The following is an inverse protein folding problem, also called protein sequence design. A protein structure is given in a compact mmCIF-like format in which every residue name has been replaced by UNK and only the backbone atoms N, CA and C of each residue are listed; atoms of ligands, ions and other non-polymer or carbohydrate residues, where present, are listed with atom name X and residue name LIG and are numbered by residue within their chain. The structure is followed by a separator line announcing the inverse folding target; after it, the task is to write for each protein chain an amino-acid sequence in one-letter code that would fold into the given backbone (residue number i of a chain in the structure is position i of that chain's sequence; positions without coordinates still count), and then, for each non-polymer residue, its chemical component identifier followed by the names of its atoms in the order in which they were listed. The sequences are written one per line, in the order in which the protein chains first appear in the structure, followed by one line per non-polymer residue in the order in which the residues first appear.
data_IF_352256465726
#
_entry.id   IF_352256465726
#
_cell.length_a   1.000
_cell.length_b   1.000
_cell.length_c   1.000
_cell.angle_alpha   90.00
_cell.angle_beta   90.00
_cell.angle_gamma   90.00
#
_symmetry.space_group_name_H-M   'P 1'
#
loop_
_entity.id
_entity.type
_entity.pdbx_description
1 polymer ?
#
# COMPACT_ATOMS: atom_id res chain seq x y z
N UNK A 1 -11.10 8.29 7.10
CA UNK A 1 -10.93 6.83 7.92
C UNK A 1 -9.60 6.30 7.00
N UNK A 2 -8.15 6.73 7.63
CA UNK A 2 -7.01 5.53 6.76
C UNK A 2 -6.99 4.66 7.11
N UNK A 3 -7.01 3.43 6.75
CA UNK A 3 -6.60 1.69 7.13
C UNK A 3 -5.70 1.48 6.44
N UNK A 4 -4.63 1.50 6.68
CA UNK A 4 -3.67 0.94 5.84
C UNK A 4 -3.30 -0.53 6.76
N UNK A 5 -3.14 -1.61 5.40
CA UNK A 5 -2.59 -3.34 5.52
C UNK A 5 -1.09 -2.98 5.14
N UNK A 6 -0.40 -3.98 6.49
CA UNK A 6 0.75 -4.16 6.30
C UNK A 6 0.22 -6.07 5.86
N UNK A 7 1.55 -6.26 4.71
CA UNK A 7 0.91 -7.77 4.42
C UNK A 7 2.40 -7.99 4.27
N UNK A 8 2.68 -9.60 4.49
CA UNK A 8 3.51 -10.60 3.60
C UNK A 8 3.29 -10.95 2.50
N UNK A 9 4.02 -11.86 1.41
CA UNK A 9 3.51 -12.30 0.13
C UNK A 9 2.26 -13.32 0.42
N UNK A 10 1.51 -13.85 -0.42
CA UNK A 10 0.62 -15.13 -0.16
C UNK A 10 -0.41 -14.94 1.06
N UNK A 11 -0.14 -13.95 1.63
CA UNK A 11 -1.30 -13.62 2.90
C UNK A 11 -2.54 -13.08 2.71
N UNK A 12 -3.39 -13.42 1.43
CA UNK A 12 -4.80 -13.32 1.26
C UNK A 12 -5.07 -11.45 1.46
N UNK A 13 -4.12 -10.68 1.18
CA UNK A 13 -3.96 -9.34 1.15
C UNK A 13 -4.78 -8.94 -0.14
N UNK A 14 -4.64 -9.73 -0.75
CA UNK A 14 -5.69 -9.01 -2.45
C UNK A 14 -7.04 -9.03 -2.18
N UNK A 15 -7.43 -10.24 -1.09
CA UNK A 15 -8.63 -10.83 -1.61
C UNK A 15 -9.33 -10.20 -0.38
N UNK A 16 -8.51 -9.15 0.84
CA UNK A 16 -8.95 -8.41 1.92
C UNK A 16 -9.21 -7.39 0.96
N UNK A 17 -8.42 -6.58 0.44
CA UNK A 17 -8.24 -5.47 -0.43
C UNK A 17 -9.60 -5.25 -1.41
N UNK A 18 -10.04 -6.75 -1.94
CA UNK A 18 -11.40 -6.60 -2.78
C UNK A 18 -12.56 -6.64 -1.75
N UNK A 19 -12.78 -7.06 -0.74
CA UNK A 19 -13.67 -7.12 0.17
C UNK A 19 -13.71 -5.58 0.67
N UNK A 20 -12.90 -4.94 0.98
CA UNK A 20 -12.90 -3.24 1.14
C UNK A 20 -13.41 -2.29 0.10
N UNK A 21 -13.36 -2.84 -1.25
CA UNK A 21 -13.84 -2.46 -2.72
C UNK A 21 -14.98 -2.59 -2.69
N UNK A 22 -15.67 -3.81 -2.33
CA UNK A 22 -16.71 -3.96 -2.31
C UNK A 22 -17.43 -2.64 -1.67
N UNK A 23 -17.12 -2.41 -0.55
CA UNK A 23 -17.76 -1.13 0.01
C UNK A 23 -18.45 0.44 -0.29
N UNK A 24 -19.46 0.76 -0.58
CA UNK A 24 -19.59 1.94 -1.68
C UNK A 24 -19.13 3.32 -0.38
N UNK A 25 -18.80 3.37 0.46
CA UNK A 25 -18.19 4.16 1.68
C UNK A 25 -16.37 4.19 1.58
N UNK A 26 -15.91 3.10 0.85
CA UNK A 26 -14.26 3.07 0.66
C UNK A 26 -13.79 3.10 -0.83
N UNK A 27 -12.71 3.87 -0.62
CA UNK A 27 -11.74 4.01 -1.57
C UNK A 27 -10.70 3.04 -1.47
N UNK A 28 -10.11 2.17 -2.02
CA UNK A 28 -8.73 1.31 -2.20
C UNK A 28 -7.54 1.56 -2.67
N UNK A 29 -6.47 1.86 -2.06
CA UNK A 29 -5.03 2.41 -2.78
C UNK A 29 -4.20 0.66 -3.02
N UNK A 30 -3.90 0.68 -4.02
CA UNK A 30 -3.20 -1.08 -4.23
C UNK A 30 -1.87 -0.37 -3.94
N UNK A 31 -0.80 -1.06 -3.25
CA UNK A 31 0.68 -0.78 -2.96
C UNK A 31 1.24 0.89 -3.37
N UNK A 32 0.62 1.77 -2.82
CA UNK A 32 1.35 3.14 -3.74
C UNK A 32 2.31 3.40 -3.77
N UNK A 33 3.77 2.85 -2.71
CA UNK A 33 5.01 2.51 -1.94
C UNK A 33 5.83 1.62 -2.78
N UNK A 34 5.20 0.51 -3.42
CA UNK A 34 5.88 0.09 -4.60
C UNK A 34 7.07 0.14 -5.48
N UNK A 35 6.51 1.52 -5.92
CA UNK A 35 7.89 2.09 -6.49
C UNK A 35 8.46 2.48 -6.23
N UNK A 36 8.84 3.30 -5.19
CA UNK A 36 10.04 3.56 -4.39
C UNK A 36 10.61 2.81 -3.91
N UNK A 37 10.02 1.62 -3.26
CA UNK A 37 10.86 0.38 -3.24
C UNK A 37 11.62 -0.26 -3.63
N UNK A 38 10.92 -0.38 -4.60
CA UNK A 38 11.77 -0.89 -6.37
C UNK A 38 13.19 0.16 -6.30
N UNK A 39 13.13 1.14 -6.76
CA UNK A 39 13.53 2.35 -6.54
C UNK A 39 14.88 2.16 -5.49
N UNK A 40 14.98 2.17 -3.97
CA UNK A 40 15.58 1.56 -2.97
C UNK A 40 16.80 0.94 -3.09
N UNK A 41 16.11 -0.16 -3.91
CA UNK A 41 16.50 -1.59 -3.99
C UNK A 41 17.32 -1.37 -5.22
N UNK A 42 17.26 -0.79 -6.05
CA UNK A 42 17.86 -0.63 -7.66
C UNK A 42 17.16 -1.74 -8.63
N UNK A 43 16.20 -2.76 -7.82
CA UNK A 43 15.67 -3.73 -8.91
C UNK A 43 14.64 -3.11 -10.14
N UNK A 44 15.43 -3.81 -11.40
CA UNK A 44 14.35 -3.51 -12.48
C UNK A 44 13.22 -4.99 -12.44
N UNK A 45 12.19 -4.56 -12.99
CA UNK A 45 11.11 -5.68 -12.61
C UNK A 45 10.49 -4.96 -14.15
N UNK A 46 9.87 -6.45 -14.42
CA UNK A 46 8.81 -6.62 -15.61
C UNK A 46 7.80 -5.14 -15.52
N UNK A 47 7.11 -4.33 -16.33
CA UNK A 47 6.15 -3.04 -16.19
C UNK A 47 7.39 -1.91 -15.79
N UNK A 48 8.15 -1.99 -15.90
CA UNK A 48 9.15 -0.97 -15.74
C UNK A 48 8.66 0.13 -16.01
N UNK A 49 8.28 0.69 -16.89
CA UNK A 49 8.14 1.92 -17.87
C UNK A 49 6.50 2.76 -16.72
N UNK A 50 6.00 1.67 -16.61
CA UNK A 50 4.51 1.97 -15.41
C UNK A 50 5.24 2.33 -13.87
N UNK A 51 5.92 2.00 -13.68
CA UNK A 51 6.66 2.02 -12.17
C UNK A 51 7.21 2.84 -12.09
N UNK A 52 7.92 3.54 -13.21
CA UNK A 52 8.52 5.28 -13.80
C UNK A 52 7.59 6.14 -13.87
N UNK A 53 7.13 6.14 -14.32
CA UNK A 53 5.38 6.81 -14.34
C UNK A 53 4.79 7.38 -13.23
N UNK A 54 4.55 6.31 -12.13
CA UNK A 54 4.09 6.31 -10.76
C UNK A 54 5.27 6.86 -10.29
N UNK A 55 6.40 6.71 -10.21
CA UNK A 55 7.67 7.76 -9.62
C UNK A 55 8.18 8.60 -9.64
N UNK A 56 7.73 9.46 -11.35
CA UNK A 56 7.35 10.65 -11.83
C UNK A 56 6.31 11.34 -11.16
N UNK A 57 5.22 10.84 -11.60
CA UNK A 57 4.11 11.44 -10.43
C UNK A 57 4.01 11.77 -9.23
N UNK A 58 4.27 10.86 -8.64
CA UNK A 58 4.85 10.72 -6.95
C UNK A 58 5.85 11.53 -6.67
N UNK A 59 7.06 10.50 -6.91
CA UNK A 59 8.15 11.57 -6.73
C UNK A 59 8.72 11.27 -5.13
N UNK A 60 8.10 11.05 -3.98
CA UNK A 60 8.63 10.79 -2.80
C UNK A 60 7.40 10.46 -2.04
N UNK A 61 7.38 9.96 -0.75
CA UNK A 61 6.58 9.53 0.01
C UNK A 61 5.72 10.67 0.41
N UNK A 62 5.85 11.74 0.59
CA UNK A 62 5.02 12.73 1.27
C UNK A 62 3.58 13.10 -0.03
N UNK A 63 4.36 13.22 -1.58
CA UNK A 63 3.15 13.07 -2.05
C UNK A 63 2.40 12.24 -2.51
N UNK A 64 2.62 10.51 -1.77
CA UNK A 64 1.66 9.53 -1.71
C UNK A 64 0.75 10.21 -0.86
N UNK A 65 1.43 10.08 0.65
CA UNK A 65 0.85 10.65 1.71
C UNK A 65 -0.50 11.83 1.53
N UNK A 66 -0.07 12.48 0.81
CA UNK A 66 -0.97 14.09 0.39
C UNK A 66 -1.95 13.04 -0.51
N UNK A 67 -1.60 12.60 -1.29
CA UNK A 67 -2.68 11.48 -2.17
C UNK A 67 -3.78 11.08 -1.49
N UNK A 68 -3.48 10.29 -0.59
CA UNK A 68 -4.10 9.58 0.46
C UNK A 68 -5.18 9.75 1.03
N UNK A 69 -4.37 11.02 1.71
CA UNK A 69 -4.80 12.11 2.37
C UNK A 69 -6.03 13.12 2.26
N UNK A 70 -5.83 13.41 1.22
CA UNK A 70 -6.57 14.41 0.00
C UNK A 70 -7.87 13.26 -0.02
N UNK A 71 -7.55 11.67 -0.68
CA UNK A 71 -8.85 10.80 -0.69
C UNK A 71 -9.33 10.84 0.09
N UNK A 72 -9.32 10.76 1.60
CA UNK A 72 -9.63 11.04 2.99
C UNK A 72 -10.79 12.20 3.20
N UNK A 73 -10.26 13.38 3.20
CA UNK A 73 -11.31 14.03 3.05
C UNK A 73 -12.38 14.13 1.80
N UNK A 74 -12.20 13.55 0.83
CA UNK A 74 -13.29 13.55 -0.29
C UNK A 74 -14.38 12.61 -0.31
N UNK A 75 -14.00 11.56 0.60
CA UNK A 75 -14.69 9.94 0.56
C UNK A 75 -14.70 9.61 1.28
N UNK A 76 -14.27 9.56 2.53
CA UNK A 76 -14.36 9.30 3.92
C UNK A 76 -13.43 8.00 4.49
N UNK A 77 -13.73 6.64 3.88
CA UNK A 77 -12.80 5.76 4.26
C UNK A 77 -11.83 5.39 2.79
N UNK A 78 -10.42 4.90 3.36
CA UNK A 78 -9.63 4.72 2.30
C UNK A 78 -8.75 3.47 3.17
N UNK A 79 -8.70 2.59 1.86
CA UNK A 79 -7.55 1.52 2.73
C UNK A 79 -6.70 1.13 1.79
N UNK A 80 -5.66 1.21 2.38
CA UNK A 80 -4.05 1.12 1.59
C UNK A 80 -3.83 -0.36 1.82
N UNK A 81 -3.61 -0.95 0.53
CA UNK A 81 -2.71 -1.81 0.88
C UNK A 81 -1.19 -2.09 0.26
N UNK A 82 -0.77 -2.49 1.91
CA UNK A 82 0.83 -1.98 1.34
C UNK A 82 1.45 -3.53 1.68
N UNK A 83 2.60 -3.74 1.11
CA UNK A 83 3.67 -5.05 1.39
C UNK A 83 4.58 -4.29 2.76
N UNK A 84 5.03 -5.25 3.47
CA UNK A 84 5.73 -4.86 4.43
C UNK A 84 7.08 -4.52 4.47
N UNK A 85 7.80 -4.81 3.27
CA UNK A 85 8.84 -4.39 2.87
C UNK A 85 9.32 -2.80 2.19
N UNK A 86 7.90 -2.12 1.82
CA UNK A 86 7.88 -0.82 1.52
C UNK A 86 7.60 0.31 3.07
N UNK A 87 7.82 -0.33 4.48
CA UNK A 87 7.91 0.50 5.88
C UNK A 87 8.61 1.55 5.58
N UNK A 88 9.72 0.75 5.31
CA UNK A 88 10.93 1.70 5.28
C UNK A 88 10.50 2.90 3.96
N UNK A 89 10.81 3.06 3.20
CA UNK A 89 9.63 4.01 2.17
C UNK A 89 8.55 5.20 2.41
N UNK A 90 8.27 4.85 3.84
CA UNK A 90 6.77 5.39 3.85
C UNK A 90 7.18 6.16 4.85
N UNK A 91 6.53 7.70 5.05
CA UNK A 91 6.43 8.81 6.58
C UNK A 91 5.59 8.16 7.44
N UNK A 92 7.21 7.79 8.56
CA UNK A 92 7.13 7.06 9.63
C UNK A 92 5.57 8.26 10.84
N UNK A 93 5.94 9.37 10.63
CA UNK A 93 5.22 10.42 11.33
C UNK A 93 4.02 10.49 10.94
N UNK A 94 3.49 10.23 9.60
CA UNK A 94 2.49 9.95 8.78
C UNK A 94 1.33 8.57 9.63
N UNK A 95 2.16 7.83 8.96
CA UNK A 95 1.83 6.26 9.28
C UNK A 95 1.28 6.00 10.42
N UNK A 96 1.68 6.70 11.57
CA UNK A 96 1.09 6.42 12.95
C UNK A 96 -0.35 7.22 13.07
N UNK A 97 -0.82 8.31 12.57
CA UNK A 97 -2.19 8.58 11.75
C UNK A 97 -3.05 7.64 11.71
N UNK A 98 -2.77 6.82 10.85
CA UNK A 98 -3.59 5.81 10.26
C UNK A 98 -3.58 4.59 11.55
N UNK A 99 -4.93 3.82 11.02
CA UNK A 99 -5.78 2.61 11.32
C UNK A 99 -4.63 1.31 10.72
N UNK A 100 -3.94 0.95 11.77
CA UNK A 100 -2.87 -0.38 11.04
C UNK A 100 -3.56 -1.56 11.21
N UNK A 101 -3.70 -1.96 10.06
CA UNK A 101 -4.09 -3.84 9.94
C UNK A 101 -2.53 -4.60 9.72
N UNK A 102 -1.69 -5.15 10.91
CA UNK A 102 -1.33 -6.10 10.46
C UNK A 102 -1.45 -7.33 10.19
N UNK A 103 -1.83 -8.27 8.75
CA UNK A 103 -2.11 -9.01 8.48
C UNK A 103 -0.91 -10.43 8.33
N UNK A 104 -1.29 -11.64 9.20
CA UNK A 104 -0.53 -12.65 9.57
C UNK A 104 -0.87 -13.78 9.14
N UNK A 105 -0.08 -14.68 8.39
CA UNK A 105 -0.31 -15.86 8.46
C UNK A 105 0.39 -17.30 9.08
N UNK A 106 -0.19 -17.82 9.18
CA UNK A 106 0.97 -19.26 9.25
C UNK A 106 2.00 -19.54 8.41
N UNK A 107 3.19 -19.29 8.74
CA UNK A 107 4.39 -19.31 7.80
C UNK A 107 4.48 -20.60 7.27
N UNK A 108 4.17 -21.83 7.17
CA UNK A 108 3.24 -23.44 6.58
C UNK A 108 2.68 -22.88 5.77
N UNK A 109 1.37 -22.46 5.91
CA UNK A 109 0.55 -22.40 4.94
C UNK A 109 1.25 -21.16 4.03
N UNK A 110 1.73 -20.30 4.11
CA UNK A 110 2.23 -19.23 3.22
C UNK A 110 3.57 -19.96 2.18
N UNK A 111 4.31 -20.73 2.82
CA UNK A 111 4.98 -21.59 2.13
C UNK A 111 4.67 -22.43 0.90
N UNK A 112 3.19 -23.56 1.25
CA UNK A 112 2.26 -24.21 0.42
C UNK A 112 1.37 -23.65 -0.27
N UNK A 113 1.32 -22.16 0.06
CA UNK A 113 0.11 -21.21 -0.82
C UNK A 113 0.94 -21.46 -2.70
#
# INVERSE_FOLDING_TARGET
MIIYLLSGPRNFSTALMYSFNQRPDTVVIDEPFYALWLKRIGKIQPHHDEIMLTLEYYGNANKIHDKIEENENIKGNIFVKNMANTVEDMNKNRILNYYPIFLIRDPAEVIMS
#
